data_IF_357008401815
#
_entry.id   IF_357008401815
#
_cell.length_a   1.000
_cell.length_b   1.000
_cell.length_c   1.000
_cell.angle_alpha   90.00
_cell.angle_beta   90.00
_cell.angle_gamma   90.00
#
_symmetry.space_group_name_H-M   'P 1'
#
loop_
_entity.id
_entity.type
_entity.pdbx_description
1 polymer ?
#
# COMPACT_ATOMS: atom_id res chain seq x y z
N UNK A 1 8.35 -3.26 8.85
CA UNK A 1 8.63 -3.96 9.96
C UNK A 1 10.13 -3.70 10.80
N UNK A 2 10.20 -3.37 12.04
CA UNK A 2 11.04 -3.31 12.60
C UNK A 2 11.14 -4.83 14.18
N UNK A 3 12.16 -5.91 13.45
CA UNK A 3 12.37 -7.00 13.93
C UNK A 3 13.64 -7.33 15.15
N UNK A 4 13.59 -7.64 16.39
CA UNK A 4 15.02 -8.20 17.21
C UNK A 4 15.64 -9.74 16.64
N UNK A 5 16.91 -9.43 16.69
CA UNK A 5 17.46 -10.90 16.47
C UNK A 5 16.56 -11.99 16.90
N UNK A 6 16.73 -12.84 15.79
CA UNK A 6 16.04 -14.25 15.91
C UNK A 6 14.15 -13.58 16.09
N UNK A 7 13.84 -12.77 15.71
CA UNK A 7 12.39 -12.65 15.92
C UNK A 7 11.40 -12.87 17.05
N UNK A 8 12.55 -12.35 18.09
CA UNK A 8 11.88 -12.60 19.13
C UNK A 8 10.67 -11.14 19.55
N UNK A 9 10.79 -10.15 19.11
CA UNK A 9 10.13 -8.53 19.22
C UNK A 9 9.82 -8.16 17.68
N UNK A 10 8.80 -7.91 17.44
CA UNK A 10 8.67 -7.37 16.45
C UNK A 10 7.40 -6.59 16.30
N UNK A 11 7.82 -5.06 15.75
CA UNK A 11 7.38 -3.45 15.51
C UNK A 11 7.01 -3.57 14.23
N UNK A 12 5.16 -3.57 13.66
CA UNK A 12 5.12 -3.08 12.86
C UNK A 12 4.89 -1.04 13.17
N UNK A 13 5.52 -0.60 12.15
CA UNK A 13 5.21 1.08 12.27
C UNK A 13 4.06 1.49 11.34
N UNK A 14 3.35 2.37 12.20
CA UNK A 14 1.60 2.59 10.87
C UNK A 14 1.96 4.54 10.83
N UNK A 15 2.96 5.00 11.19
CA UNK A 15 3.38 6.34 10.83
C UNK A 15 4.73 6.49 10.88
N UNK A 16 5.06 7.82 10.50
CA UNK A 16 6.33 7.98 10.84
C UNK A 16 6.75 8.91 11.98
N UNK A 17 5.87 9.43 12.33
CA UNK A 17 5.59 9.87 14.23
C UNK A 17 6.64 9.01 15.10
N UNK A 18 5.36 7.59 15.08
CA UNK A 18 5.99 6.44 15.63
C UNK A 18 7.21 5.85 15.88
N UNK A 19 7.21 5.44 14.03
CA UNK A 19 9.13 5.70 14.16
C UNK A 19 10.18 6.82 14.21
N UNK A 20 9.94 8.00 14.56
CA UNK A 20 10.76 9.14 15.05
C UNK A 20 10.58 9.06 16.66
N UNK A 21 9.80 8.80 17.04
CA UNK A 21 9.57 8.21 18.49
C UNK A 21 10.11 7.30 18.92
N UNK A 22 10.32 6.23 18.47
CA UNK A 22 10.74 4.97 18.77
C UNK A 22 12.28 5.08 18.95
N UNK A 23 12.81 5.60 17.15
CA UNK A 23 13.94 6.00 17.12
C UNK A 23 14.67 6.82 17.70
N UNK A 24 14.18 8.14 18.15
CA UNK A 24 14.79 9.35 18.02
C UNK A 24 15.49 9.44 17.09
N UNK A 25 15.16 9.29 16.15
CA UNK A 25 15.71 10.13 14.40
C UNK A 25 14.26 10.85 13.85
N UNK A 26 14.99 11.90 13.26
CA UNK A 26 14.06 12.33 12.39
C UNK A 26 13.94 11.81 10.62
N UNK A 27 12.55 11.84 10.43
CA UNK A 27 12.58 10.80 9.20
C UNK A 27 12.18 12.12 8.19
N UNK A 28 12.55 12.33 6.68
CA UNK A 28 11.76 13.19 5.94
C UNK A 28 11.59 12.18 4.52
N UNK A 29 12.22 11.25 4.30
CA UNK A 29 12.21 10.10 2.82
C UNK A 29 12.08 8.86 3.95
N UNK A 30 10.44 7.70 3.56
CA UNK A 30 10.77 6.95 3.87
C UNK A 30 11.16 5.22 2.88
N UNK A 31 12.21 6.00 1.77
CA UNK A 31 12.74 5.30 0.78
C UNK A 31 13.95 4.17 1.48
N UNK A 32 13.89 3.45 1.02
CA UNK A 32 14.79 2.16 1.70
C UNK A 32 16.26 2.82 2.13
N UNK A 33 17.41 3.61 1.57
CA UNK A 33 18.26 3.71 1.66
C UNK A 33 18.42 5.04 2.46
N UNK A 34 17.38 5.61 2.72
CA UNK A 34 17.22 6.71 3.58
C UNK A 34 16.69 6.35 5.35
N UNK A 35 16.14 4.86 5.14
CA UNK A 35 15.25 4.31 6.51
C UNK A 35 16.49 2.95 7.35
N UNK A 36 17.15 2.69 6.69
CA UNK A 36 17.45 0.88 6.68
C UNK A 36 18.27 1.19 8.09
N UNK A 37 19.25 2.12 7.79
CA UNK A 37 19.99 2.39 9.09
C UNK A 37 19.50 2.53 10.48
N UNK A 38 17.76 3.15 10.25
CA UNK A 38 17.38 3.27 11.85
C UNK A 38 17.40 2.31 12.31
N UNK A 39 17.57 2.59 14.06
CA UNK A 39 17.72 1.03 14.71
C UNK A 39 16.33 1.75 15.67
N UNK A 40 15.46 0.35 16.06
CA UNK A 40 14.49 1.29 17.22
C UNK A 40 15.41 0.42 18.60
N UNK A 41 15.37 0.88 19.84
CA UNK A 41 16.38 0.28 21.18
C UNK A 41 14.66 -0.13 21.44
N UNK A 42 14.85 -1.70 22.52
CA UNK A 42 14.48 -2.31 23.12
C UNK A 42 14.92 -2.62 24.50
N UNK A 43 14.02 -3.42 25.40
CA UNK A 43 14.53 -4.23 26.34
C UNK A 43 15.12 -5.16 26.14
N UNK A 44 14.11 -5.97 24.94
CA UNK A 44 14.78 -7.62 24.37
C UNK A 44 16.16 -7.01 23.28
N UNK A 45 16.98 -5.90 23.43
CA UNK A 45 18.07 -5.78 22.25
C UNK A 45 17.78 -4.50 21.04
N UNK A 46 18.26 -4.32 20.21
CA UNK A 46 18.05 -3.92 19.41
C UNK A 46 17.20 -4.47 17.99
N UNK A 47 16.25 -3.52 17.24
CA UNK A 47 15.20 -3.99 16.36
C UNK A 47 15.78 -3.59 14.97
N UNK A 48 15.58 -3.38 13.50
CA UNK A 48 15.97 -3.21 12.74
C UNK A 48 15.26 -3.39 12.01
N UNK A 49 14.88 -2.62 10.53
CA UNK A 49 14.35 -2.69 9.33
C UNK A 49 14.07 -4.68 8.88
N UNK A 50 13.01 -5.09 8.29
CA UNK A 50 13.35 -6.30 7.25
C UNK A 50 13.91 -5.55 6.11
N UNK A 51 14.51 -6.86 5.24
CA UNK A 51 14.98 -5.86 3.57
C UNK A 51 13.97 -5.68 2.93
N UNK A 52 12.52 -6.66 2.76
CA UNK A 52 11.61 -7.01 1.81
C UNK A 52 10.85 -5.31 1.63
N UNK A 53 10.76 -5.18 0.64
CA UNK A 53 9.46 -3.89 0.47
C UNK A 53 8.63 -4.37 -0.30
N UNK A 54 7.48 -3.78 0.01
CA UNK A 54 5.96 -3.89 -0.50
C UNK A 54 6.13 -4.70 -2.36
N UNK A 55 5.19 -5.20 -2.53
CA UNK A 55 4.71 -5.47 -4.11
C UNK A 55 3.79 -4.78 -4.02
N UNK A 56 4.33 -3.51 -5.43
CA UNK A 56 3.56 -2.43 -6.27
C UNK A 56 2.22 -2.76 -6.22
N UNK A 57 1.67 -3.85 -6.12
CA UNK A 57 0.23 -4.06 -6.44
C UNK A 57 -0.37 -3.24 -4.45
N UNK A 58 0.16 -3.73 -4.14
CA UNK A 58 -0.11 -3.36 -2.72
C UNK A 58 -0.43 -1.99 -2.50
N UNK A 59 0.54 -1.28 -3.06
CA UNK A 59 0.35 0.23 -3.21
C UNK A 59 -0.56 1.00 -4.08
N UNK A 60 -0.63 0.23 -5.31
CA UNK A 60 -1.99 0.37 -6.00
C UNK A 60 -3.15 0.16 -5.62
N UNK A 61 -3.40 -0.94 -4.83
CA UNK A 61 -5.13 -1.00 -4.09
C UNK A 61 -5.24 -0.45 -2.98
N UNK A 62 -3.86 0.08 -2.16
CA UNK A 62 -3.70 1.24 -1.36
C UNK A 62 -4.49 2.44 -1.91
N UNK A 63 -4.50 2.49 -2.71
CA UNK A 63 -4.84 3.98 -3.59
C UNK A 63 -6.09 4.68 -2.90
N UNK A 64 -7.25 3.84 -2.79
CA UNK A 64 -8.67 4.95 -2.48
C UNK A 64 -8.19 5.54 -1.12
N UNK A 65 -7.49 5.40 -0.26
CA UNK A 65 -7.28 5.79 0.94
C UNK A 65 -5.87 6.41 1.41
N UNK A 66 -5.30 5.83 0.57
CA UNK A 66 -3.85 6.77 0.29
C UNK A 66 -3.19 8.12 -0.04
N UNK A 67 -4.13 7.94 -1.08
CA UNK A 67 -3.76 9.36 -1.86
C UNK A 67 -3.93 10.38 -1.44
N UNK A 68 -5.18 10.21 -0.20
CA UNK A 68 -5.95 11.51 0.20
C UNK A 68 -5.38 11.52 1.84
N UNK A 69 -4.28 10.94 2.41
CA UNK A 69 -3.66 10.96 3.55
C UNK A 69 -4.69 10.45 5.05
N UNK A 70 -6.02 9.42 3.94
CA UNK A 70 -6.01 8.68 5.19
C UNK A 70 -5.63 7.80 6.13
N UNK A 71 -5.60 7.65 7.43
CA UNK A 71 -6.82 8.52 8.38
C UNK A 71 -6.16 9.65 8.96
N UNK A 72 -5.12 9.96 8.60
CA UNK A 72 -4.40 11.47 9.10
C UNK A 72 -5.10 12.49 8.70
N UNK A 73 -5.53 12.74 7.43
CA UNK A 73 -6.39 13.81 6.91
C UNK A 73 -7.09 13.28 6.33
N UNK A 74 -8.38 14.66 5.63
CA UNK A 74 -8.88 14.16 4.86
C UNK A 74 -10.24 13.05 5.04
N UNK A 75 -10.39 12.71 6.33
CA UNK A 75 -11.57 11.92 6.88
C UNK A 75 -12.64 11.66 6.01
N UNK A 76 -13.42 13.13 6.55
CA UNK A 76 -14.73 12.92 6.06
C UNK A 76 -15.24 13.10 4.51
N UNK A 77 -13.87 13.94 3.77
CA UNK A 77 -13.56 13.71 2.32
C UNK A 77 -13.79 12.06 2.09
N UNK A 78 -13.04 11.15 2.68
CA UNK A 78 -13.11 10.32 2.15
C UNK A 78 -13.92 9.18 2.66
N UNK A 79 -14.54 9.43 3.68
CA UNK A 79 -16.18 8.52 4.82
C UNK A 79 -16.98 9.01 3.22
N UNK A 80 -17.10 10.03 2.74
CA UNK A 80 -18.68 10.72 1.73
C UNK A 80 -18.10 10.00 0.58
N UNK A 81 -17.10 10.17 0.10
CA UNK A 81 -17.01 9.42 -1.46
C UNK A 81 -16.77 8.07 -1.39
N UNK A 82 -16.22 7.18 -0.78
CA UNK A 82 -16.10 6.02 -0.77
C UNK A 82 -17.27 5.34 -0.44
N UNK A 83 -17.45 3.64 -0.60
CA UNK A 83 -17.10 2.98 -2.44
C UNK A 83 -17.11 3.96 -3.30
N UNK A 84 -15.73 4.24 -4.44
CA UNK A 84 -15.98 4.60 -5.65
C UNK A 84 -17.24 4.30 -5.99
N UNK A 85 -17.97 5.28 -7.24
CA UNK A 85 -19.14 5.09 -7.90
C UNK A 85 -18.59 4.03 -9.42
N UNK A 86 -17.23 4.51 -10.18
CA UNK A 86 -16.99 3.65 -11.11
C UNK A 86 -15.32 3.38 -10.94
N UNK A 87 -15.03 2.19 -12.02
CA UNK A 87 -13.57 2.21 -12.42
C UNK A 87 -13.46 1.53 -13.76
N UNK A 88 -12.69 1.95 -14.76
CA UNK A 88 -12.50 1.49 -15.87
C UNK A 88 -11.26 0.85 -16.46
N UNK A 89 -10.95 -0.54 -16.79
CA UNK A 89 -9.22 -0.62 -16.79
C UNK A 89 -9.20 -1.88 -18.03
N UNK A 90 -8.29 -2.29 -18.23
CA UNK A 90 -8.39 -3.83 -19.40
C UNK A 90 -8.38 -5.13 -18.79
N UNK A 91 -8.31 -5.54 -19.44
CA UNK A 91 -9.20 -7.31 -19.08
C UNK A 91 -7.83 -7.82 -18.36
N UNK A 92 -6.28 -7.42 -18.07
CA UNK A 92 -5.66 -7.49 -17.78
C UNK A 92 -5.29 -7.27 -15.99
N UNK A 93 -6.36 -6.44 -15.63
CA UNK A 93 -6.52 -5.98 -14.38
C UNK A 93 -7.49 -6.62 -13.27
N UNK A 94 -8.03 -7.49 -14.05
CA UNK A 94 -8.60 -8.64 -13.20
C UNK A 94 -7.99 -9.52 -12.57
N UNK A 95 -6.40 -9.81 -12.64
CA UNK A 95 -5.00 -10.45 -12.05
C UNK A 95 -4.31 -9.60 -11.39
N UNK A 96 -4.64 -8.22 -11.61
CA UNK A 96 -3.98 -6.78 -10.97
C UNK A 96 -4.64 -6.25 -9.91
N UNK A 97 -4.94 -4.91 -10.24
CA UNK A 97 -5.28 -3.85 -9.66
C UNK A 97 -7.22 -3.96 -9.17
N UNK A 98 -7.74 -4.38 -9.91
CA UNK A 98 -9.39 -4.68 -9.02
C UNK A 98 -9.05 -6.11 -8.58
N UNK A 99 -8.34 -6.85 -8.17
CA UNK A 99 -8.12 -7.96 -7.24
C UNK A 99 -7.16 -7.07 -5.91
N UNK A 100 -6.29 -6.42 -6.34
CA UNK A 100 -5.62 -5.18 -5.16
C UNK A 100 -6.76 -4.80 -4.12
N UNK A 101 -7.12 -3.67 -5.18
CA UNK A 101 -8.16 -3.12 -4.81
C UNK A 101 -9.21 -3.95 -3.66
N UNK A 102 -10.10 -4.85 -4.57
CA UNK A 102 -11.09 -5.26 -3.23
C UNK A 102 -10.59 -6.26 -2.32
N UNK A 103 -9.58 -6.87 -2.61
CA UNK A 103 -9.25 -7.55 -1.41
C UNK A 103 -8.62 -6.51 0.25
N UNK A 104 -8.11 -5.20 -0.71
CA UNK A 104 -7.46 -4.61 0.59
C UNK A 104 -9.07 -3.57 1.29
N UNK A 105 -9.85 -2.80 0.19
CA UNK A 105 -10.92 -2.51 0.51
C UNK A 105 -11.62 -3.51 1.55
N UNK A 106 -12.08 -4.95 1.29
CA UNK A 106 -12.43 -6.00 2.49
C UNK A 106 -11.70 -6.08 3.42
N UNK A 107 -10.65 -5.76 3.82
CA UNK A 107 -9.80 -6.49 4.74
C UNK A 107 -9.46 -5.08 5.72
N UNK A 108 -9.53 -4.36 5.42
CA UNK A 108 -10.03 -2.43 5.95
C UNK A 108 -11.31 -1.95 6.26
N UNK A 109 -11.93 -2.30 5.44
CA UNK A 109 -13.14 -1.04 5.38
C UNK A 109 -14.47 -2.44 5.52
N UNK A 110 -14.22 -3.75 4.84
CA UNK A 110 -15.26 -4.26 5.30
C UNK A 110 -16.40 -4.02 4.08
N UNK A 111 -16.14 -3.19 2.62
CA UNK A 111 -17.11 -2.76 1.98
C UNK A 111 -16.06 -2.82 0.63
N UNK A 112 -16.86 -3.09 -1.14
CA UNK A 112 -15.86 -3.37 -2.22
C UNK A 112 -15.44 -2.15 -2.57
N UNK A 113 -14.24 -1.69 -3.36
CA UNK A 113 -13.60 -0.53 -3.04
C UNK A 113 -14.20 0.42 -4.42
N UNK A 114 -15.10 -0.33 -5.44
CA UNK A 114 -15.66 0.25 -6.44
C UNK A 114 -17.69 -0.31 -6.53
N UNK A 115 -18.67 0.03 -6.98
CA UNK A 115 -19.44 0.10 -7.10
C UNK A 115 -19.92 -1.11 -8.65
N UNK A 116 -19.21 0.12 -9.90
CA UNK A 116 -19.17 -0.31 -11.19
C UNK A 116 -18.29 -0.38 -11.74
N UNK A 117 -17.55 -1.17 -12.28
CA UNK A 117 -16.45 -1.40 -13.68
C UNK A 117 -17.17 -2.06 -15.01
N UNK A 118 -15.94 -1.19 -15.57
CA UNK A 118 -15.58 -1.70 -16.99
C UNK A 118 -14.66 -2.42 -17.13
N UNK A 119 -14.55 -3.60 -17.68
CA UNK A 119 -13.30 -4.00 -18.31
C UNK A 119 -13.02 -4.44 -19.68
N UNK A 120 -12.35 -3.25 -20.46
CA UNK A 120 -11.88 -3.27 -21.78
C UNK A 120 -11.08 -4.32 -22.06
N UNK A 121 -11.31 -4.56 -23.62
CA UNK A 121 -10.43 -5.42 -24.16
C UNK A 121 -8.98 -4.95 -24.26
N UNK A 122 -8.54 -6.19 -25.35
CA UNK A 122 -7.14 -5.62 -25.87
C UNK A 122 -6.81 -4.73 -27.20
N UNK A 123 -6.63 -3.63 -27.61
CA UNK A 123 -6.16 -2.99 -28.31
C UNK A 123 -5.35 -3.92 -29.26
N UNK A 124 -5.35 -4.04 -30.37
CA UNK A 124 -4.91 -5.04 -31.30
C UNK A 124 -4.33 -4.34 -32.55
N UNK A 125 -2.98 -5.16 -32.52
CA UNK A 125 -2.32 -4.00 -34.49
C UNK A 125 -3.05 -4.68 -35.50
N UNK A 126 -3.21 -3.73 -36.56
CA UNK A 126 -3.83 -4.84 -38.08
C UNK A 126 -2.72 -5.73 -38.13
N UNK A 127 -3.67 -6.76 -38.72
CA UNK A 127 -2.64 -7.91 -39.23
C UNK A 127 -2.52 -8.10 -40.36
N UNK A 128 -0.82 -7.97 -40.34
CA UNK A 128 0.05 -8.01 -41.81
C UNK A 128 -0.59 -9.64 -41.84
N UNK A 129 -1.41 -9.94 -43.65
CA UNK A 129 -1.05 -11.03 -44.34
C UNK A 129 -0.30 -10.96 -44.34
N UNK A 130 0.84 -11.98 -44.35
CA UNK A 130 1.49 -12.49 -45.04
C UNK A 130 1.69 -12.72 -46.65
N UNK A 131 2.29 -12.35 -47.93
CA UNK A 131 2.11 -12.49 -49.15
C UNK A 131 2.62 -13.95 -48.90
#
# INVERSE_FOLDING_TARGET
>A
MWISKGGVEVIVMDSVEKLERLSGAKVFDLHRHNIDHITVPSTRGVLRRIDDVFDCWFASGSMPHAYIHYPFENVELFEKNFPGHFVAEGLDQTRGWFYTLMVLSIAFLGTPAFRNLICSGLVLAEEKEDE
#
